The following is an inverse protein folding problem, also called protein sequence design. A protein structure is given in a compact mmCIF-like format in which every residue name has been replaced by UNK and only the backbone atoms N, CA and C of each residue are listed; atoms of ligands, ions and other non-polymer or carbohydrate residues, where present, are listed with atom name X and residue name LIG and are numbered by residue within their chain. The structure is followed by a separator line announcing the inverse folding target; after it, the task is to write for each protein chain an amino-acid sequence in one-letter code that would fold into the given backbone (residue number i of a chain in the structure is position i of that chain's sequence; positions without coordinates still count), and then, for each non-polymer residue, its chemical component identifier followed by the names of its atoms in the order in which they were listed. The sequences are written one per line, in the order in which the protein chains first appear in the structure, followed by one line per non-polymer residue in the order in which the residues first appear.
data_IF_374350652202
#
_entry.id   IF_374350652202
#
_cell.length_a   1.000
_cell.length_b   1.000
_cell.length_c   1.000
_cell.angle_alpha   90.00
_cell.angle_beta   90.00
_cell.angle_gamma   90.00
#
_symmetry.space_group_name_H-M   'P 1'
#
loop_
_entity.id
_entity.type
_entity.pdbx_description
1 polymer ?
#
# COMPACT_ATOMS: atom_id res chain seq x y z
N UNK A 1 22.26 11.15 -2.97
CA UNK A 1 21.63 10.26 -1.86
C UNK A 1 20.47 9.62 -2.17
N UNK A 2 21.35 8.28 -2.97
CA UNK A 2 20.32 7.51 -3.69
C UNK A 2 19.00 6.15 -2.94
N UNK A 3 18.30 7.16 -2.82
CA UNK A 3 17.05 6.27 -1.99
C UNK A 3 16.46 5.28 -2.83
N UNK A 4 16.48 4.25 -1.43
CA UNK A 4 16.30 3.28 -1.86
C UNK A 4 15.19 2.77 -2.46
N UNK A 5 15.40 2.82 -3.94
CA UNK A 5 14.69 2.40 -4.98
C UNK A 5 13.73 1.00 -5.05
N UNK A 6 14.68 -0.03 -4.22
CA UNK A 6 13.67 -1.31 -3.82
C UNK A 6 12.32 -1.19 -2.03
N UNK A 7 11.70 -0.41 -2.18
CA UNK A 7 10.97 -0.57 -1.17
C UNK A 7 9.83 -1.61 -1.90
N UNK A 8 9.47 -2.72 -0.32
CA UNK A 8 8.71 -3.30 -0.38
C UNK A 8 7.91 -3.45 0.82
N UNK A 9 6.70 -3.69 0.67
CA UNK A 9 5.43 -4.04 1.28
C UNK A 9 5.15 -5.72 1.45
N UNK A 10 5.32 -6.80 2.53
CA UNK A 10 4.17 -7.81 2.43
C UNK A 10 3.16 -7.71 3.53
N UNK A 11 2.30 -8.36 3.41
CA UNK A 11 0.77 -8.94 3.98
C UNK A 11 -0.04 -9.56 3.18
N UNK A 12 -1.00 -9.12 4.02
CA UNK A 12 -2.47 -10.30 3.68
C UNK A 12 -2.91 -9.00 2.44
N UNK A 13 -3.72 -9.84 1.34
CA UNK A 13 -4.63 -8.70 0.40
C UNK A 13 -5.79 -8.89 1.30
N UNK A 14 -6.67 -7.42 1.00
CA UNK A 14 -7.44 -6.80 1.63
C UNK A 14 -9.03 -6.69 0.34
N UNK A 15 -10.05 -6.83 0.76
CA UNK A 15 -11.24 -6.25 -0.62
C UNK A 15 -12.02 -4.85 0.47
N UNK A 16 -12.24 -4.20 0.26
CA UNK A 16 -13.58 -2.99 0.32
C UNK A 16 -14.80 -3.73 0.27
N UNK A 17 -15.43 -3.84 1.37
CA UNK A 17 -16.99 -4.15 1.24
C UNK A 17 -17.40 -2.80 1.12
N UNK A 18 -18.66 -2.13 1.40
CA UNK A 18 -18.97 -1.00 1.44
C UNK A 18 -17.90 0.34 1.43
N UNK A 19 -17.71 0.59 2.67
CA UNK A 19 -16.72 1.31 2.76
C UNK A 19 -15.56 0.65 3.76
N UNK A 20 -16.03 -0.64 4.23
CA UNK A 20 -14.42 -1.10 5.09
C UNK A 20 -13.70 -2.12 4.52
N UNK A 21 -12.72 -1.88 4.88
CA UNK A 21 -11.48 -2.65 4.61
C UNK A 21 -11.51 -3.73 5.46
N UNK A 22 -11.65 -5.11 4.58
CA UNK A 22 -11.60 -6.23 5.23
C UNK A 22 -10.20 -7.52 4.92
N UNK A 23 -9.47 -7.89 5.13
CA UNK A 23 -8.67 -8.49 5.12
C UNK A 23 -9.37 -9.94 4.76
N UNK A 24 -8.51 -10.64 3.95
CA UNK A 24 -8.90 -11.67 3.28
C UNK A 24 -7.54 -12.59 3.18
N UNK A 25 -8.24 -13.94 3.36
CA UNK A 25 -6.74 -15.03 3.26
C UNK A 25 -6.26 -14.89 2.01
N UNK A 26 -4.67 -15.25 2.47
CA UNK A 26 -3.81 -14.89 1.06
C UNK A 26 -2.56 -14.12 1.68
N UNK A 27 -1.76 -14.10 0.34
CA UNK A 27 -0.54 -13.57 0.78
C UNK A 27 -0.50 -12.19 -0.69
N UNK A 28 0.02 -11.24 0.08
CA UNK A 28 0.13 -9.71 -1.21
C UNK A 28 1.28 -9.23 -0.60
N UNK A 29 2.15 -8.80 -2.34
CA UNK A 29 3.42 -8.72 -1.91
C UNK A 29 3.74 -6.96 -2.91
N UNK A 30 3.60 -6.17 -2.57
CA UNK A 30 3.97 -4.62 -3.61
C UNK A 30 5.02 -4.45 -3.82
N UNK A 31 5.43 -4.39 -4.40
CA UNK A 31 7.59 -3.43 -4.77
C UNK A 31 7.19 -2.68 -5.23
N UNK A 32 7.99 -1.63 -5.07
CA UNK A 32 8.27 -0.46 -6.47
C UNK A 32 9.76 -0.60 -6.72
N UNK A 33 9.69 -0.99 -8.18
CA UNK A 33 10.99 -0.97 -8.77
C UNK A 33 11.02 -0.01 -10.01
N UNK A 34 11.21 1.13 -9.26
CA UNK A 34 11.80 2.38 -10.01
C UNK A 34 10.51 2.93 -10.41
N UNK A 35 9.95 3.26 -11.64
CA UNK A 35 8.61 4.08 -12.08
C UNK A 35 7.57 3.03 -12.10
N UNK A 36 7.85 1.66 -11.78
CA UNK A 36 6.93 0.68 -11.86
C UNK A 36 6.68 0.19 -10.34
N UNK A 37 4.98 0.60 -9.68
CA UNK A 37 5.00 -0.78 -8.53
C UNK A 37 4.21 -1.79 -9.23
N UNK A 38 4.90 -3.15 -9.02
CA UNK A 38 4.28 -3.87 -8.62
C UNK A 38 3.91 -4.67 -7.70
N UNK A 39 2.56 -5.38 -8.10
CA UNK A 39 1.77 -5.80 -6.84
C UNK A 39 1.47 -7.69 -6.96
N UNK A 40 1.62 -8.36 -6.18
CA UNK A 40 1.70 -10.27 -6.64
C UNK A 40 0.53 -9.94 -5.56
N UNK A 41 -0.44 -11.32 -5.49
CA UNK A 41 -1.99 -11.48 -5.18
C UNK A 41 -1.74 -12.87 -5.10
N UNK A 42 -1.45 -13.48 -4.23
CA UNK A 42 -1.63 -14.90 -4.02
C UNK A 42 -2.91 -15.51 -3.21
N UNK A 43 -3.79 -16.33 -3.79
CA UNK A 43 -4.90 -16.62 -2.88
C UNK A 43 -4.78 -17.39 -2.13
N UNK A 44 -5.45 -17.95 -1.26
CA UNK A 44 -5.83 -18.94 0.11
C UNK A 44 -5.64 -20.39 -0.89
N UNK A 45 -4.78 -21.35 -0.52
CA UNK A 45 -4.22 -22.41 -1.09
C UNK A 45 -3.49 -22.30 -2.43
N UNK A 46 -3.26 -21.23 -3.46
CA UNK A 46 -2.39 -21.10 -4.38
C UNK A 46 -3.27 -20.95 -5.36
N UNK A 47 -4.90 -20.64 -5.35
CA UNK A 47 -6.25 -21.21 -6.42
C UNK A 47 -5.86 -20.00 -7.61
N UNK A 48 -5.61 -18.69 -6.83
CA UNK A 48 -5.57 -17.84 -7.76
C UNK A 48 -4.02 -16.85 -7.63
N UNK A 49 -3.76 -16.42 -8.47
CA UNK A 49 -2.35 -15.64 -8.81
C UNK A 49 -2.52 -14.43 -9.77
N UNK A 50 -2.30 -13.50 -9.29
CA UNK A 50 -2.58 -12.02 -9.53
C UNK A 50 -1.49 -11.43 -10.02
N UNK A 51 -0.80 -10.71 -10.65
CA UNK A 51 0.16 -9.85 -10.80
C UNK A 51 -0.51 -8.66 -11.69
N UNK A 52 -0.35 -7.14 -10.87
CA UNK A 52 -0.73 -6.08 -11.57
C UNK A 52 0.84 -5.42 -11.66
N UNK A 53 0.95 -4.43 -12.76
CA UNK A 53 2.52 -3.61 -12.66
C UNK A 53 1.48 -3.07 -13.01
N UNK A 54 1.54 -1.29 -12.66
CA UNK A 54 1.10 0.03 -12.18
C UNK A 54 2.01 0.61 -12.24
N UNK A 55 2.13 1.61 -13.51
CA UNK A 55 3.23 2.87 -13.49
C UNK A 55 2.73 3.53 -12.20
N UNK A 56 3.85 4.18 -11.43
CA UNK A 56 3.67 5.11 -10.06
C UNK A 56 2.84 6.52 -10.52
N UNK A 57 2.76 6.98 -11.22
CA UNK A 57 2.32 8.17 -11.90
C UNK A 57 0.69 7.94 -12.26
N UNK A 58 0.02 6.36 -11.74
CA UNK A 58 -1.62 6.17 -12.12
C UNK A 58 -1.60 5.88 -10.42
N UNK A 59 -1.18 5.49 -9.55
CA UNK A 59 -1.19 6.22 -8.41
C UNK A 59 -1.51 7.32 -7.96
N UNK A 60 -2.95 7.79 -7.46
CA UNK A 60 -4.10 8.51 -7.51
C UNK A 60 -3.36 8.90 -6.05
N UNK A 61 -3.99 8.07 -4.78
CA UNK A 61 -3.73 7.87 -3.46
C UNK A 61 -3.35 6.92 -2.80
N UNK A 62 -2.37 7.42 -1.55
CA UNK A 62 -2.17 6.09 -0.76
C UNK A 62 -3.04 6.61 0.45
N UNK A 63 -3.41 5.85 1.18
CA UNK A 63 -4.54 5.83 2.53
C UNK A 63 -3.46 4.77 3.23
N UNK A 64 -2.89 5.12 4.57
CA UNK A 64 -2.72 4.34 5.63
C UNK A 64 -3.85 4.43 6.60
N UNK A 65 -4.31 3.56 6.89
CA UNK A 65 -5.74 3.29 7.93
C UNK A 65 -5.28 1.87 8.66
N UNK A 66 -5.81 2.07 10.03
CA UNK A 66 -5.79 1.24 10.80
C UNK A 66 -7.54 0.81 11.08
N UNK A 67 -8.00 -0.45 11.16
CA UNK A 67 -9.22 -1.20 11.41
C UNK A 67 -9.46 -2.07 12.27
N UNK A 68 -10.80 -2.57 12.89
CA UNK A 68 -10.90 -3.20 13.80
C UNK A 68 -10.87 -4.68 13.17
N UNK A 69 -11.28 -5.98 13.64
CA UNK A 69 -11.27 -6.89 12.99
C UNK A 69 -12.68 -7.45 12.87
N UNK A 70 -13.18 -6.79 11.76
CA UNK A 70 -14.92 -7.35 11.56
C UNK A 70 -15.54 -8.71 12.09
N UNK A 71 -14.11 -9.45 11.27
CA UNK A 71 -15.28 -11.07 11.15
C UNK A 71 -15.47 -11.60 12.46
N UNK A 72 -14.81 -10.86 13.46
CA UNK A 72 -14.70 -11.36 14.72
C UNK A 72 -16.31 -10.94 16.00
N UNK A 73 -16.88 -9.48 14.93
CA UNK A 73 -17.87 -9.46 15.49
C UNK A 73 -19.14 -10.50 14.60
N UNK A 74 -18.81 -10.33 13.30
CA UNK A 74 -20.05 -11.65 12.71
C UNK A 74 -19.98 -12.67 13.66
N UNK A 75 -18.76 -13.19 14.31
CA UNK A 75 -18.73 -14.29 14.85
C UNK A 75 -19.07 -14.19 16.85
N UNK A 76 -18.93 -13.14 17.02
CA UNK A 76 -18.94 -12.44 18.23
C UNK A 76 -20.13 -12.37 18.94
N UNK A 77 -21.75 -11.79 17.90
CA UNK A 77 -23.34 -11.79 17.70
C UNK A 77 -23.69 -12.60 17.85
N UNK A 78 -23.30 -14.26 17.51
CA UNK A 78 -24.39 -15.30 16.87
C UNK A 78 -24.16 -16.27 18.57
N UNK A 79 -22.65 -15.76 19.09
CA UNK A 79 -22.50 -16.53 20.23
C UNK A 79 -22.49 -16.27 21.04
N UNK A 80 -22.78 -14.76 21.47
CA UNK A 80 -23.31 -13.96 22.47
C UNK A 80 -23.87 -14.57 24.29
N UNK A 81 -24.78 -15.73 23.32
CA UNK A 81 -25.43 -16.53 24.50
C UNK A 81 -24.69 -17.75 25.29
N UNK A 82 -23.47 -17.06 25.10
CA UNK A 82 -22.49 -18.04 25.62
C UNK A 82 -21.68 -17.07 26.01
N UNK A 83 -20.44 -17.13 26.84
CA UNK A 83 -19.57 -16.36 27.42
C UNK A 83 -18.36 -15.89 26.65
N UNK A 84 -18.41 -16.90 25.88
CA UNK A 84 -17.43 -16.66 24.23
C UNK A 84 -17.67 -15.73 24.01
N UNK A 85 -18.98 -15.50 23.48
CA UNK A 85 -18.97 -14.34 22.59
C UNK A 85 -18.65 -13.06 22.84
N UNK A 86 -18.70 -12.36 23.85
CA UNK A 86 -18.16 -11.03 24.80
C UNK A 86 -16.70 -11.29 24.63
N UNK A 87 -15.66 -12.30 24.95
CA UNK A 87 -14.46 -12.16 24.61
C UNK A 87 -14.55 -11.79 22.85
N UNK A 88 -14.78 -12.90 22.41
CA UNK A 88 -14.68 -12.45 20.58
C UNK A 88 -15.36 -11.06 20.39
N UNK A 89 -16.06 -9.99 21.09
CA UNK A 89 -16.32 -8.79 20.64
C UNK A 89 -15.07 -8.11 21.54
N UNK A 90 -15.14 -8.24 22.39
CA UNK A 90 -13.64 -7.57 23.20
C UNK A 90 -12.38 -7.58 22.02
N UNK A 91 -12.16 -9.16 21.99
CA UNK A 91 -10.98 -9.32 20.99
C UNK A 91 -11.18 -8.31 19.41
N UNK A 92 -11.84 -8.63 19.05
CA UNK A 92 -12.56 -6.95 17.67
C UNK A 92 -11.69 -6.13 17.83
N UNK A 93 -12.24 -5.20 18.88
CA UNK A 93 -11.84 -3.73 19.30
C UNK A 93 -10.47 -4.24 19.69
N UNK A 94 -9.92 -4.77 20.62
CA UNK A 94 -8.57 -5.00 20.95
C UNK A 94 -7.52 -5.27 19.68
N UNK A 95 -7.98 -6.29 18.64
CA UNK A 95 -6.94 -6.70 17.31
C UNK A 95 -7.35 -5.58 16.26
N UNK A 96 -6.57 -4.54 16.18
CA UNK A 96 -6.62 -3.54 15.15
C UNK A 96 -6.05 -4.11 14.13
N UNK A 97 -6.25 -4.26 12.98
CA UNK A 97 -5.56 -4.61 11.62
C UNK A 97 -4.88 -3.43 11.08
N UNK A 98 -4.20 -2.92 11.11
CA UNK A 98 -3.17 -2.14 10.10
C UNK A 98 -3.00 -2.30 8.57
N UNK A 99 -3.93 -1.14 7.49
CA UNK A 99 -3.45 -1.60 6.24
C UNK A 99 -3.05 -0.37 5.36
N UNK A 100 -2.97 -0.50 4.31
CA UNK A 100 -2.24 0.37 3.25
C UNK A 100 -3.15 0.22 2.26
N UNK A 101 -4.38 1.29 1.19
CA UNK A 101 -4.77 0.81 0.31
C UNK A 101 -3.90 1.95 -0.58
N UNK A 102 -3.51 1.44 -1.82
CA UNK A 102 -3.37 2.10 -3.11
C UNK A 102 -4.47 2.48 -4.19
N UNK A 103 -4.61 3.66 -4.48
CA UNK A 103 -6.17 3.58 -5.06
C UNK A 103 -5.03 4.30 -6.73
N UNK A 104 -5.54 3.43 -7.50
CA UNK A 104 -5.03 3.64 -8.84
C UNK A 104 -6.18 3.74 -9.99
N UNK A 105 -5.51 4.55 -11.10
CA UNK A 105 -6.46 4.84 -12.26
C UNK A 105 -7.57 3.26 -12.31
N UNK A 106 -6.79 2.33 -12.36
CA UNK A 106 -7.59 1.31 -12.84
C UNK A 106 -8.18 -0.06 -11.91
N UNK A 107 -7.49 -0.15 -10.34
CA UNK A 107 -7.42 -1.04 -9.72
C UNK A 107 -7.47 -0.16 -8.37
N UNK A 108 -7.81 -0.60 -7.36
CA UNK A 108 -7.54 -0.45 -5.72
C UNK A 108 -7.16 -1.62 -5.09
N UNK A 109 -5.89 -1.34 -5.36
CA UNK A 109 -5.02 -2.55 -4.03
C UNK A 109 -4.59 -2.17 -2.72
N UNK A 110 -5.37 -3.55 -1.78
CA UNK A 110 -5.09 -3.06 -0.12
C UNK A 110 -4.85 -4.34 0.31
N UNK A 111 -3.26 -3.73 1.31
CA UNK A 111 -2.57 -4.70 1.91
C UNK A 111 -2.07 -4.30 3.39
N UNK A 112 -3.05 -5.74 3.96
CA UNK A 112 -2.81 -5.64 5.65
C UNK A 112 -1.37 -6.12 5.78
N UNK A 113 -0.85 -5.56 6.82
CA UNK A 113 0.13 -5.64 7.59
C UNK A 113 0.41 -5.52 8.75
N UNK A 114 2.06 -5.98 9.11
CA UNK A 114 2.08 -6.14 10.63
C UNK A 114 3.18 -5.12 10.81
N UNK A 115 4.08 -4.76 10.21
CA UNK A 115 5.01 -3.79 10.21
C UNK A 115 4.73 -2.32 9.81
N UNK A 116 5.39 -1.34 10.31
CA UNK A 116 4.75 -0.07 10.06
C UNK A 116 5.92 0.85 9.56
N UNK A 117 7.07 0.09 10.04
CA UNK A 117 8.69 1.16 9.28
C UNK A 117 8.53 0.70 7.86
N UNK A 118 8.48 -0.32 7.27
CA UNK A 118 8.64 -0.60 5.67
C UNK A 118 7.41 0.12 5.47
N UNK A 119 6.54 0.94 5.97
CA UNK A 119 5.31 0.89 5.15
C UNK A 119 5.41 2.40 4.95
N UNK A 120 6.05 3.11 5.82
CA UNK A 120 6.56 4.91 5.91
C UNK A 120 7.64 4.80 5.06
N UNK A 121 8.65 4.17 4.96
CA UNK A 121 9.57 4.02 3.87
C UNK A 121 8.82 3.50 2.45
N UNK A 122 8.15 2.66 2.14
CA UNK A 122 7.52 2.70 1.06
C UNK A 122 6.55 3.77 0.52
N UNK A 123 6.27 4.28 1.09
CA UNK A 123 4.87 5.96 1.42
C UNK A 123 5.81 6.51 0.37
N UNK A 124 6.99 6.89 0.93
CA UNK A 124 7.88 8.00 0.91
C UNK A 124 8.63 7.67 -0.35
N UNK A 125 8.74 6.25 -0.95
CA UNK A 125 9.80 5.95 -2.08
C UNK A 125 8.43 5.68 -3.33
N UNK A 126 7.19 5.72 -2.82
CA UNK A 126 6.37 5.95 -3.90
C UNK A 126 6.29 7.87 -4.38
N UNK A 127 6.07 8.15 -3.55
CA UNK A 127 5.90 9.92 -3.29
C UNK A 127 7.35 10.53 -4.61
N UNK A 128 8.31 9.97 -3.57
CA UNK A 128 9.56 10.49 -5.10
C UNK A 128 9.47 10.26 -5.99
N UNK A 129 9.65 8.77 -6.06
CA UNK A 129 9.05 8.05 -7.59
C UNK A 129 8.30 8.70 -8.75
N UNK A 130 7.04 9.51 -7.65
CA UNK A 130 6.27 9.91 -8.63
C UNK A 130 6.28 11.48 -8.73
N UNK A 131 7.34 12.24 -8.01
CA UNK A 131 8.16 13.41 -8.47
C UNK A 131 9.72 13.56 -8.79
N UNK A 132 9.82 12.69 -10.07
CA UNK A 132 11.08 12.69 -10.42
C UNK A 132 11.53 14.20 -10.30
N UNK A 133 12.89 14.39 -9.36
CA UNK A 133 13.60 15.75 -9.49
C UNK A 133 14.00 15.91 -11.11
N UNK A 134 13.16 17.21 -11.33
CA UNK A 134 13.02 17.45 -12.86
C UNK A 134 14.96 17.54 -13.22
N UNK A 135 14.95 17.50 -14.16
CA UNK A 135 16.86 17.66 -14.42
C UNK A 135 16.75 18.76 -14.60
N UNK A 136 18.46 19.56 -14.01
CA UNK A 136 18.71 21.09 -14.39
C UNK A 136 18.33 21.45 -15.50
N UNK A 137 17.39 22.29 -15.99
CA UNK A 137 17.59 22.45 -17.36
C UNK A 137 19.04 23.37 -18.35
N UNK A 138 19.50 22.63 -18.57
CA UNK A 138 20.93 23.34 -19.06
C UNK A 138 20.55 24.96 -19.44
N UNK A 139 21.71 25.63 -18.69
CA UNK A 139 21.43 27.08 -18.63
C UNK A 139 22.00 27.36 -19.55
N UNK A 140 21.78 28.65 -20.61
CA UNK A 140 22.26 28.44 -22.39
C UNK A 140 23.74 29.16 -21.71
N UNK A 141 24.75 28.89 -22.74
CA UNK A 141 26.13 28.77 -22.40
C UNK A 141 26.11 30.42 -22.56
N UNK A 142 26.65 30.88 -21.34
CA UNK A 142 26.61 32.26 -21.70
C UNK A 142 27.57 33.63 -23.10
N UNK A 143 26.59 34.13 -23.60
CA UNK A 143 27.11 34.91 -24.69
C UNK A 143 28.81 34.93 -24.33
N UNK A 144 29.60 34.66 -25.05
CA UNK A 144 30.93 35.29 -25.57
C UNK A 144 31.23 36.20 -25.33
N UNK A 145 32.17 37.02 -24.68
CA UNK A 145 32.25 38.42 -24.67
C UNK A 145 32.66 38.52 -26.16
N UNK A 146 32.08 39.50 -26.85
CA UNK A 146 31.97 39.93 -28.23
C UNK A 146 33.72 40.98 -28.07
N UNK A 147 34.92 41.00 -28.23
CA UNK A 147 35.76 41.43 -27.51
C UNK A 147 35.78 42.99 -29.01
N UNK A 148 35.55 43.70 -28.39
CA UNK A 148 35.67 45.04 -29.81
C UNK A 148 36.62 45.40 -29.27
N UNK A 149 37.78 45.21 -30.50
CA UNK A 149 38.68 46.31 -30.65
C UNK A 149 39.93 46.40 -29.91
#
# INVERSE_FOLDING_TARGET
MQSDRNAQINGNPGKIVGMIPIKTSGSMKITLNGDIVQAYSDSFFGLENEQFFIPVREVKAIQIGQGCTWWLFWLGLPTLTIFVGVVLIVLAFLVKQRYLILHTSQVTLIVFYKRTEKVAQFRNAILEARHPKKPPIPKPPAPHPVNKD
#
